data_IF_137112102196
#
_entry.id   IF_137112102196
#
_cell.length_a   1.000
_cell.length_b   1.000
_cell.length_c   1.000
_cell.angle_alpha   90.00
_cell.angle_beta   90.00
_cell.angle_gamma   90.00
#
_symmetry.space_group_name_H-M   'P 1'
#
loop_
_entity.id
_entity.type
_entity.pdbx_description
1 polymer ?
#
# COMPACT_ATOMS: atom_id res chain seq x y z
N UNK A 1 -9.67 89.65 -13.83
CA UNK A 1 -8.18 88.95 -13.52
C UNK A 1 -9.25 88.05 -12.66
N UNK A 2 -8.91 86.56 -13.68
CA UNK A 2 -10.10 84.96 -12.99
C UNK A 2 -9.05 84.23 -12.94
N UNK A 3 -8.63 83.82 -11.59
CA UNK A 3 -7.53 83.30 -11.15
C UNK A 3 -7.76 81.67 -10.99
N UNK A 4 -7.90 81.01 -12.48
CA UNK A 4 -7.86 79.36 -12.19
C UNK A 4 -6.81 78.92 -11.47
N UNK A 5 -7.78 77.81 -9.86
CA UNK A 5 -7.39 77.56 -9.39
C UNK A 5 -6.66 75.96 -9.89
N UNK A 6 -5.17 75.73 -9.84
CA UNK A 6 -4.90 74.45 -9.94
C UNK A 6 -5.41 73.72 -9.49
N UNK A 7 -6.45 72.79 -9.52
CA UNK A 7 -6.52 71.08 -8.53
C UNK A 7 -4.98 70.45 -8.52
N UNK A 8 -4.61 70.17 -7.37
CA UNK A 8 -3.91 69.52 -7.22
C UNK A 8 -3.84 67.89 -7.83
N UNK A 9 -2.90 67.56 -8.42
CA UNK A 9 -3.42 65.69 -8.92
C UNK A 9 -2.67 65.26 -7.77
N UNK A 10 -3.45 64.13 -7.71
CA UNK A 10 -3.05 63.20 -6.49
C UNK A 10 -2.11 62.72 -6.93
N UNK A 11 -0.90 62.71 -6.57
CA UNK A 11 0.84 61.76 -7.42
C UNK A 11 1.00 60.53 -6.69
N UNK A 12 0.04 59.98 -5.63
CA UNK A 12 0.10 58.80 -4.85
C UNK A 12 -1.05 57.40 -5.77
N UNK A 13 -1.36 57.74 -6.40
CA UNK A 13 -2.38 56.58 -7.18
C UNK A 13 -2.01 55.69 -8.42
N UNK A 14 -0.24 56.14 -8.89
CA UNK A 14 0.42 55.64 -9.92
C UNK A 14 1.07 54.15 -9.79
N UNK A 15 1.39 54.15 -8.65
CA UNK A 15 1.68 53.03 -8.15
C UNK A 15 0.95 51.91 -7.84
N UNK A 16 -0.64 52.36 -7.48
CA UNK A 16 -1.69 51.28 -7.05
C UNK A 16 -1.83 50.82 -8.48
N UNK A 17 -1.89 51.53 -9.45
CA UNK A 17 -2.42 51.01 -10.86
C UNK A 17 -1.49 49.89 -11.47
N UNK A 18 -0.13 49.86 -11.32
CA UNK A 18 0.63 48.98 -11.53
C UNK A 18 0.94 47.60 -11.01
N UNK A 19 0.38 48.07 -9.53
CA UNK A 19 0.40 46.67 -8.31
C UNK A 19 -1.08 46.09 -8.60
N UNK A 20 -1.94 46.73 -8.78
CA UNK A 20 -3.36 46.13 -9.06
C UNK A 20 -3.13 45.56 -10.50
N UNK A 21 -2.39 45.78 -11.68
CA UNK A 21 -2.43 45.27 -13.15
C UNK A 21 -1.30 43.39 -12.72
N UNK A 22 -0.47 43.88 -11.69
CA UNK A 22 0.50 42.70 -11.34
C UNK A 22 -0.20 41.64 -10.29
N UNK A 23 -0.83 42.08 -9.76
CA UNK A 23 -1.55 41.31 -8.95
C UNK A 23 -2.78 40.36 -9.65
N UNK A 24 -3.44 41.15 -11.12
CA UNK A 24 -4.39 40.60 -11.96
C UNK A 24 -4.02 39.67 -12.97
N UNK A 25 -2.23 39.37 -13.09
CA UNK A 25 -1.48 39.06 -14.23
C UNK A 25 -1.22 37.69 -13.32
N UNK A 26 -1.09 38.01 -12.14
CA UNK A 26 -0.62 36.62 -11.23
C UNK A 26 -2.40 35.66 -10.95
N UNK A 27 -3.22 36.00 -10.55
CA UNK A 27 -4.21 35.67 -10.48
C UNK A 27 -5.38 35.33 -11.67
N UNK A 28 -4.83 35.53 -12.98
CA UNK A 28 -5.19 35.04 -14.34
C UNK A 28 -4.07 33.93 -14.89
N UNK A 29 -3.16 33.97 -14.17
CA UNK A 29 -1.51 32.98 -14.17
C UNK A 29 -2.13 31.73 -12.87
N UNK A 30 -2.77 32.13 -12.17
CA UNK A 30 -3.30 30.86 -11.43
C UNK A 30 -4.24 30.84 -11.51
N UNK A 31 -5.53 31.12 -11.77
CA UNK A 31 -6.59 30.23 -12.68
C UNK A 31 -6.44 29.79 -13.75
N UNK A 32 -5.23 29.85 -14.59
CA UNK A 32 -5.15 29.01 -15.70
C UNK A 32 -4.66 27.96 -15.28
N UNK A 33 -3.25 27.94 -14.23
CA UNK A 33 -2.77 27.14 -13.59
C UNK A 33 -4.12 26.15 -13.13
N UNK A 34 -5.04 26.42 -12.55
CA UNK A 34 -6.13 26.11 -11.62
C UNK A 34 -6.77 25.07 -13.05
N UNK A 35 -6.83 25.61 -14.51
CA UNK A 35 -7.60 25.19 -14.87
C UNK A 35 -6.96 23.96 -15.80
N UNK A 36 -5.70 23.92 -15.52
CA UNK A 36 -4.83 22.67 -16.08
C UNK A 36 -4.72 21.55 -14.83
N UNK A 37 -4.90 21.98 -14.21
CA UNK A 37 -4.80 20.76 -12.95
C UNK A 37 -6.03 20.13 -12.44
N UNK A 38 -6.77 20.13 -13.27
CA UNK A 38 -8.02 19.28 -13.18
C UNK A 38 -7.76 17.92 -14.29
N UNK A 39 -7.00 16.91 -14.35
CA UNK A 39 -7.24 16.12 -15.32
C UNK A 39 -8.03 15.18 -14.36
N UNK A 40 -9.12 14.60 -15.41
CA UNK A 40 -10.29 13.97 -15.34
C UNK A 40 -9.93 12.88 -15.32
N UNK A 41 -9.80 11.61 -14.49
CA UNK A 41 -9.80 10.38 -14.05
C UNK A 41 -10.27 9.36 -14.86
N UNK A 42 -11.78 9.86 -15.12
CA UNK A 42 -12.33 9.49 -16.38
C UNK A 42 -12.34 8.98 -17.63
N UNK A 43 -11.96 10.57 -18.07
CA UNK A 43 -11.44 10.50 -19.26
C UNK A 43 -9.77 10.18 -19.97
N UNK A 44 -9.25 10.10 -18.65
CA UNK A 44 -8.01 9.35 -18.79
C UNK A 44 -8.54 7.87 -19.05
N UNK A 45 -9.01 6.99 -17.82
CA UNK A 45 -9.32 6.04 -18.26
C UNK A 45 -10.21 5.53 -19.36
N UNK A 46 -10.77 6.27 -19.84
CA UNK A 46 -11.16 6.21 -21.56
C UNK A 46 -10.30 6.17 -22.50
N UNK A 47 -9.39 7.17 -22.63
CA UNK A 47 -8.30 7.25 -23.45
C UNK A 47 -7.53 5.82 -23.32
N UNK A 48 -7.08 5.62 -22.05
CA UNK A 48 -6.45 4.56 -21.76
C UNK A 48 -7.64 3.03 -22.83
N UNK A 49 -8.58 3.21 -22.50
CA UNK A 49 -9.34 1.92 -23.07
C UNK A 49 -9.41 2.04 -24.24
N UNK A 50 -9.00 3.19 -25.10
CA UNK A 50 -9.43 3.38 -26.65
C UNK A 50 -7.97 3.25 -27.50
N UNK A 51 -7.16 2.99 -26.39
CA UNK A 51 -5.81 2.57 -26.57
C UNK A 51 -5.55 1.19 -26.58
N UNK A 52 -6.02 0.41 -25.22
CA UNK A 52 -6.13 -0.66 -25.34
C UNK A 52 -7.20 -1.40 -26.60
N UNK A 53 -8.31 -0.51 -27.36
CA UNK A 53 -9.10 -0.66 -28.03
C UNK A 53 -8.44 -1.33 -29.50
N UNK A 54 -7.23 -0.06 -29.53
CA UNK A 54 -6.65 0.16 -30.67
C UNK A 54 -5.27 -0.86 -30.98
N UNK A 55 -4.36 -1.07 -29.20
CA UNK A 55 -3.50 -1.81 -29.49
C UNK A 55 -3.98 -3.61 -29.03
N UNK A 56 -5.05 -3.64 -28.24
CA UNK A 56 -5.21 -5.05 -27.82
C UNK A 56 -6.36 -6.00 -28.36
N UNK A 57 -6.69 -5.99 -29.48
CA UNK A 57 -7.35 -6.70 -30.89
C UNK A 57 -6.47 -7.60 -31.46
N UNK A 58 -5.66 -8.50 -30.15
CA UNK A 58 -5.01 -9.59 -30.41
C UNK A 58 -5.13 -10.25 -28.65
N UNK A 59 -6.18 -10.50 -28.32
CA UNK A 59 -6.70 -11.45 -27.56
C UNK A 59 -5.79 -12.86 -27.48
N UNK A 60 -5.03 -13.48 -26.21
CA UNK A 60 -3.82 -14.09 -25.91
C UNK A 60 -4.24 -14.98 -26.67
N UNK A 61 -4.54 -16.18 -27.57
CA UNK A 61 -4.23 -16.91 -28.42
C UNK A 61 -2.71 -17.31 -29.58
N UNK A 62 -2.06 -17.92 -29.17
CA UNK A 62 -1.02 -18.17 -30.21
C UNK A 62 0.46 -17.32 -30.19
N UNK A 63 0.88 -17.65 -28.64
CA UNK A 63 2.42 -17.47 -28.99
C UNK A 63 2.54 -19.21 -29.17
N UNK A 64 2.54 -19.37 -31.27
CA UNK A 64 3.16 -19.56 -32.09
C UNK A 64 4.28 -18.99 -32.82
N UNK A 65 5.57 -18.62 -32.57
CA UNK A 65 6.21 -18.52 -33.65
C UNK A 65 6.16 -19.20 -34.89
N UNK A 66 4.81 -18.87 -35.42
CA UNK A 66 4.57 -19.34 -36.68
C UNK A 66 5.24 -18.32 -37.53
N UNK A 67 5.95 -18.48 -39.03
CA UNK A 67 6.85 -17.78 -39.58
C UNK A 67 5.78 -16.77 -40.60
N UNK A 68 6.07 -15.57 -40.88
CA UNK A 68 5.48 -15.06 -42.08
C UNK A 68 6.03 -15.77 -42.94
N UNK A 69 5.29 -15.39 -44.26
CA UNK A 69 6.01 -16.00 -45.77
C UNK A 69 7.24 -15.52 -45.91
N UNK A 70 8.29 -16.33 -46.08
CA UNK A 70 9.03 -15.75 -46.91
C UNK A 70 9.08 -15.83 -48.54
N UNK A 71 9.38 -14.26 -49.08
CA UNK A 71 9.21 -14.43 -50.44
C UNK A 71 10.15 -14.89 -51.24
N UNK A 72 10.15 -16.11 -51.39
CA UNK A 72 10.91 -16.63 -52.56
C UNK A 72 10.66 -18.58 -52.79
N UNK A 73 9.68 -18.25 -53.76
CA UNK A 73 9.67 -19.91 -54.97
C UNK A 73 9.47 -20.84 -54.51
N UNK A 74 7.86 -20.68 -55.54
CA UNK A 74 7.33 -21.64 -56.17
C UNK A 74 8.16 -23.16 -55.90
N UNK A 75 7.26 -24.20 -55.60
CA UNK A 75 6.26 -25.14 -55.91
C UNK A 75 5.28 -26.26 -55.28
N UNK A 76 4.46 -26.24 -55.74
CA UNK A 76 3.06 -27.39 -54.97
C UNK A 76 3.46 -28.74 -55.76
N UNK A 77 3.22 -30.06 -55.53
CA UNK A 77 1.79 -29.79 -54.78
C UNK A 77 1.91 -30.99 -53.87
N UNK A 78 0.82 -31.45 -52.50
CA UNK A 78 -0.30 -32.73 -52.99
C UNK A 78 -1.14 -32.80 -51.42
N UNK A 79 -2.32 -32.85 -50.94
CA UNK A 79 -2.73 -33.87 -49.94
C UNK A 79 -3.23 -33.44 -48.93
N UNK A 80 -4.73 -32.84 -48.78
CA UNK A 80 -5.54 -33.24 -47.50
C UNK A 80 -6.35 -34.69 -47.46
N UNK A 81 -6.51 -34.80 -46.48
CA UNK A 81 -7.64 -34.69 -45.35
C UNK A 81 -7.21 -34.71 -44.22
N UNK A 82 -7.54 -34.48 -42.78
CA UNK A 82 -8.03 -34.68 -41.24
C UNK A 82 -9.50 -35.81 -41.29
N UNK A 83 -9.47 -36.36 -40.32
CA UNK A 83 -8.99 -36.43 -38.82
C UNK A 83 -8.67 -37.84 -37.88
N UNK A 84 -8.19 -37.89 -36.62
CA UNK A 84 -8.80 -38.18 -35.30
C UNK A 84 -7.60 -38.65 -34.35
N UNK A 85 -8.61 -37.73 -33.23
CA UNK A 85 -7.57 -38.43 -32.00
C UNK A 85 -7.13 -39.15 -31.58
N UNK A 86 -6.54 -38.82 -30.65
CA UNK A 86 -5.70 -39.67 -29.47
C UNK A 86 -4.31 -39.11 -29.02
N UNK A 87 -4.27 -38.06 -27.99
CA UNK A 87 -2.95 -37.42 -28.02
C UNK A 87 -2.20 -38.22 -26.74
N UNK A 88 -1.57 -39.02 -27.08
CA UNK A 88 -0.40 -39.57 -25.97
C UNK A 88 0.60 -38.85 -26.58
N UNK A 89 1.19 -38.50 -25.15
CA UNK A 89 2.63 -37.49 -25.16
C UNK A 89 3.59 -37.99 -25.30
N UNK A 90 4.28 -38.05 -26.61
CA UNK A 90 5.48 -39.08 -26.75
C UNK A 90 6.49 -37.86 -26.59
N UNK A 91 7.39 -37.91 -24.96
CA UNK A 91 8.42 -36.69 -24.87
C UNK A 91 9.79 -37.38 -25.77
N UNK A 92 10.14 -36.46 -27.04
CA UNK A 92 11.48 -37.07 -27.98
C UNK A 92 12.69 -36.21 -26.79
N UNK A 93 12.91 -37.30 -26.14
CA UNK A 93 14.25 -37.14 -25.67
C UNK A 93 15.31 -35.93 -26.54
N UNK A 94 15.67 -34.35 -26.68
CA UNK A 94 16.46 -34.12 -27.50
C UNK A 94 17.69 -34.53 -27.03
N UNK A 95 18.65 -35.08 -26.84
CA UNK A 95 20.17 -35.56 -26.56
C UNK A 95 21.05 -33.86 -27.11
N UNK A 96 20.89 -33.14 -26.30
CA UNK A 96 21.99 -32.07 -26.91
C UNK A 96 22.90 -31.97 -25.87
N UNK A 97 24.45 -32.14 -26.39
CA UNK A 97 25.61 -32.07 -25.79
C UNK A 97 25.72 -31.04 -24.67
N UNK A 98 26.22 -31.05 -23.17
CA UNK A 98 25.88 -29.93 -22.43
C UNK A 98 27.31 -28.66 -22.65
N UNK A 99 28.17 -29.62 -23.25
CA UNK A 99 29.06 -29.28 -22.98
C UNK A 99 29.81 -27.71 -23.71
N UNK A 100 28.62 -27.23 -25.17
CA UNK A 100 29.20 -26.49 -25.86
C UNK A 100 28.45 -25.07 -24.80
N UNK A 101 27.53 -24.85 -24.12
CA UNK A 101 26.71 -23.71 -23.80
C UNK A 101 27.73 -23.13 -22.07
N UNK A 102 28.77 -24.10 -22.01
CA UNK A 102 29.90 -23.57 -21.18
C UNK A 102 30.87 -22.58 -21.76
N UNK A 103 31.31 -22.86 -23.17
CA UNK A 103 32.01 -21.55 -23.98
C UNK A 103 31.18 -20.41 -23.87
N UNK A 104 30.13 -20.55 -24.58
CA UNK A 104 29.44 -19.40 -24.59
C UNK A 104 29.24 -18.69 -23.55
N UNK A 105 29.00 -18.68 -22.36
CA UNK A 105 28.79 -18.38 -20.89
C UNK A 105 29.85 -17.32 -20.78
N UNK A 106 31.27 -18.42 -21.01
CA UNK A 106 32.35 -17.60 -20.34
C UNK A 106 33.26 -16.47 -21.10
N UNK A 107 32.90 -16.79 -22.63
CA UNK A 107 32.88 -15.50 -23.25
C UNK A 107 32.61 -14.10 -23.16
N UNK A 108 31.19 -14.18 -22.68
CA UNK A 108 30.44 -12.92 -22.78
C UNK A 108 30.70 -12.23 -21.03
N UNK A 109 31.91 -12.68 -20.47
CA UNK A 109 31.95 -12.37 -19.24
C UNK A 109 33.41 -11.37 -19.41
N UNK A 110 33.66 -11.44 -19.86
CA UNK A 110 35.31 -10.89 -20.59
C UNK A 110 34.66 -9.70 -21.54
N UNK A 111 34.52 -8.49 -20.94
CA UNK A 111 34.49 -6.72 -21.38
C UNK A 111 34.50 -5.86 -19.99
N UNK A 112 35.92 -5.90 -20.13
CA UNK A 112 36.22 -4.48 -19.03
C UNK A 112 35.16 -3.32 -18.65
N UNK A 113 35.00 -2.53 -17.40
CA UNK A 113 34.12 -2.19 -16.65
C UNK A 113 34.36 -0.77 -17.19
N UNK A 114 33.11 -0.02 -17.27
CA UNK A 114 32.80 0.95 -17.64
C UNK A 114 33.06 2.10 -15.49
N UNK A 115 34.07 2.23 -15.38
CA UNK A 115 34.07 3.54 -14.58
C UNK A 115 33.50 4.85 -14.44
N UNK A 116 32.31 4.28 -13.91
CA UNK A 116 31.48 5.68 -13.01
C UNK A 116 32.82 6.02 -12.14
N UNK A 117 33.06 7.18 -12.04
CA UNK A 117 33.69 7.44 -10.51
C UNK A 117 32.78 7.67 -9.20
N UNK A 118 32.64 6.78 -8.22
CA UNK A 118 31.91 6.56 -7.03
C UNK A 118 31.97 8.22 -6.74
N UNK A 119 31.17 8.87 -6.86
CA UNK A 119 30.83 10.25 -5.93
C UNK A 119 30.58 9.36 -4.56
N UNK A 120 31.51 9.88 -3.72
CA UNK A 120 30.89 9.32 -2.25
C UNK A 120 29.52 10.10 -1.39
N UNK A 121 29.35 10.84 -2.14
CA UNK A 121 27.99 11.44 -1.43
C UNK A 121 26.45 11.21 -2.15
N UNK A 122 26.29 10.34 -3.29
CA UNK A 122 25.19 9.37 -3.29
C UNK A 122 24.56 9.13 -2.55
N UNK A 123 23.61 10.09 -1.99
CA UNK A 123 22.39 9.54 -0.74
C UNK A 123 21.21 8.45 -1.32
N UNK A 124 21.59 7.27 -1.22
CA UNK A 124 20.42 6.43 -1.06
C UNK A 124 19.71 7.16 -1.42
N UNK A 125 18.76 6.98 -2.57
CA UNK A 125 17.99 7.53 -3.32
C UNK A 125 16.70 6.58 -3.26
N UNK A 126 15.69 6.51 -2.29
CA UNK A 126 14.79 5.35 -2.08
C UNK A 126 14.20 5.19 -3.31
N UNK A 127 14.38 3.70 -4.03
CA UNK A 127 13.38 3.58 -4.80
C UNK A 127 11.93 3.36 -4.61
N UNK A 128 11.54 4.37 -4.90
CA UNK A 128 10.13 4.58 -5.26
C UNK A 128 9.29 4.03 -6.20
N UNK A 129 7.97 3.30 -6.09
CA UNK A 129 6.94 2.61 -7.23
C UNK A 129 6.72 3.34 -7.73
N UNK A 130 6.69 3.96 -9.13
CA UNK A 130 5.58 4.54 -9.63
C UNK A 130 4.49 4.25 -9.73
N UNK A 131 3.74 4.82 -10.40
CA UNK A 131 2.09 4.28 -11.42
C UNK A 131 2.58 3.19 -12.28
N UNK A 132 3.67 3.24 -13.10
CA UNK A 132 3.66 1.97 -14.05
C UNK A 132 4.23 0.95 -13.76
N UNK A 133 5.04 0.63 -12.45
CA UNK A 133 5.72 -0.04 -11.59
C UNK A 133 4.47 -0.93 -11.12
N UNK A 134 3.60 0.26 -10.47
CA UNK A 134 2.40 -0.31 -9.42
C UNK A 134 1.71 -1.49 -10.56
N UNK A 135 1.39 -0.91 -11.68
CA UNK A 135 0.23 -1.88 -12.56
C UNK A 135 1.40 -3.36 -12.97
N UNK A 136 2.55 -3.05 -13.35
CA UNK A 136 3.50 -4.38 -13.38
C UNK A 136 3.17 -5.16 -12.19
N UNK A 137 3.18 -4.45 -10.79
CA UNK A 137 3.24 -5.34 -9.41
C UNK A 137 1.91 -6.03 -9.76
N UNK A 138 0.47 -5.16 -9.88
CA UNK A 138 -0.71 -5.57 -9.19
C UNK A 138 -0.70 -6.87 -10.33
N UNK A 139 -0.30 -6.68 -11.76
CA UNK A 139 -0.04 -8.12 -13.08
C UNK A 139 0.42 -9.16 -12.32
N UNK A 140 1.31 -8.82 -11.73
CA UNK A 140 1.97 -10.24 -10.94
C UNK A 140 1.96 -10.96 -9.49
N UNK A 141 1.11 -10.00 -9.09
CA UNK A 141 0.55 -10.55 -7.65
C UNK A 141 -1.12 -11.23 -8.32
N UNK A 142 -1.74 -10.71 -9.03
CA UNK A 142 -2.94 -11.62 -9.99
C UNK A 142 -2.50 -13.01 -10.34
N UNK A 143 -1.40 -12.82 -11.16
CA UNK A 143 -0.70 -14.16 -11.82
C UNK A 143 -0.52 -15.42 -10.51
N UNK A 144 -0.19 -14.39 -8.99
CA UNK A 144 0.35 -15.19 -8.12
C UNK A 144 -0.83 -15.90 -7.72
N UNK A 145 -2.18 -15.10 -7.61
CA UNK A 145 -3.30 -15.67 -6.71
C UNK A 145 -3.71 -16.61 -7.66
N UNK A 146 -3.46 -16.81 -9.03
CA UNK A 146 -4.60 -17.44 -9.97
C UNK A 146 -3.37 -19.06 -9.83
N UNK A 147 -2.01 -18.79 -9.55
CA UNK A 147 -1.45 -19.90 -9.58
C UNK A 147 -1.32 -20.77 -8.32
N UNK A 148 -2.15 -19.84 -7.33
CA UNK A 148 -2.25 -20.15 -6.11
C UNK A 148 -3.88 -20.88 -5.65
N UNK A 149 -4.34 -20.43 -6.45
CA UNK A 149 -5.97 -20.67 -6.70
C UNK A 149 -6.50 -20.30 -5.06
N UNK A 150 -6.29 -18.79 -5.05
CA UNK A 150 -6.84 -18.23 -3.80
C UNK A 150 -7.42 -16.53 -4.47
N UNK A 151 -7.84 -16.63 -5.32
CA UNK A 151 -8.19 -15.39 -6.83
C UNK A 151 -9.27 -15.12 -5.82
N UNK A 152 -10.90 -15.41 -5.61
CA UNK A 152 -11.65 -15.15 -4.54
C UNK A 152 -11.23 -14.88 -3.60
N UNK A 153 -10.15 -14.91 -2.77
CA UNK A 153 -9.50 -14.25 -1.60
C UNK A 153 -8.80 -12.98 -1.39
N UNK A 154 -8.34 -12.69 -2.59
CA UNK A 154 -7.29 -11.50 -3.08
C UNK A 154 -8.12 -10.41 -3.49
N UNK A 155 -7.94 -9.08 -3.14
CA UNK A 155 -8.58 -7.95 -4.45
C UNK A 155 -7.44 -7.06 -4.36
N UNK A 156 -7.04 -6.96 -5.63
CA UNK A 156 -5.94 -5.86 -5.59
C UNK A 156 -6.84 -4.37 -6.19
N UNK A 157 -6.35 -3.63 -5.30
CA UNK A 157 -6.73 -1.74 -6.01
C UNK A 157 -5.69 -0.75 -6.16
N UNK A 158 -5.46 -0.30 -7.09
CA UNK A 158 -4.33 0.98 -7.76
C UNK A 158 -5.25 1.75 -7.72
N UNK A 159 -4.27 3.03 -6.23
CA UNK A 159 -5.30 4.37 -6.20
C UNK A 159 -4.12 5.38 -6.61
N UNK A 160 -4.62 6.60 -5.91
CA UNK A 160 -3.40 7.65 -6.21
C UNK A 160 -2.45 7.58 -4.85
N UNK A 161 -2.87 7.12 -3.76
CA UNK A 161 -1.97 7.06 -2.63
C UNK A 161 -1.33 5.47 -2.29
N UNK A 162 -1.46 4.81 -3.27
CA UNK A 162 -0.52 3.49 -3.84
C UNK A 162 -1.69 2.45 -3.77
N UNK A 163 -0.88 1.25 -3.79
CA UNK A 163 -1.44 -0.22 -4.14
C UNK A 163 -2.19 -1.01 -2.83
N UNK A 164 -3.67 -1.00 -3.04
CA UNK A 164 -4.18 -1.41 -1.75
C UNK A 164 -4.27 -3.34 -2.11
N UNK A 165 -4.01 -4.33 -1.23
CA UNK A 165 -3.90 -5.27 -1.25
C UNK A 165 -4.87 -6.00 -0.16
N UNK A 166 -6.06 -5.96 -0.48
CA UNK A 166 -7.35 -6.85 0.58
C UNK A 166 -7.22 -8.42 0.41
N UNK A 167 -6.90 -8.74 1.73
CA UNK A 167 -6.59 -10.40 2.05
C UNK A 167 -7.66 -10.78 2.74
N UNK A 168 -8.78 -12.26 2.46
CA UNK A 168 -9.78 -12.25 3.29
C UNK A 168 -8.91 -12.85 4.44
N UNK A 169 -9.54 -13.15 5.46
CA UNK A 169 -8.26 -14.06 6.78
C UNK A 169 -9.22 -15.09 6.53
N UNK A 170 -10.47 -15.38 6.74
CA UNK A 170 -11.17 -16.87 6.78
C UNK A 170 -10.56 -17.93 6.02
N UNK A 171 -10.30 -18.57 6.72
CA UNK A 171 -9.69 -20.29 6.87
C UNK A 171 -8.12 -20.17 5.45
N UNK A 172 -7.52 -18.59 5.12
CA UNK A 172 -6.22 -18.93 4.45
C UNK A 172 -5.05 -17.77 4.79
N UNK A 173 -5.64 -17.14 6.08
CA UNK A 173 -4.68 -16.67 6.63
C UNK A 173 -4.44 -17.46 8.43
N UNK A 174 -5.64 -16.97 8.79
CA UNK A 174 -5.98 -17.04 9.99
C UNK A 174 -7.18 -17.91 10.68
N UNK A 175 -7.01 -18.83 11.02
CA UNK A 175 -8.41 -19.38 11.84
C UNK A 175 -9.35 -18.26 12.25
N UNK A 176 -10.38 -18.63 12.60
CA UNK A 176 -11.44 -18.03 13.27
C UNK A 176 -11.29 -17.47 14.68
N UNK A 177 -11.31 -16.13 14.89
CA UNK A 177 -10.82 -15.57 15.87
C UNK A 177 -9.71 -15.93 16.89
N UNK A 178 -8.42 -16.19 15.77
CA UNK A 178 -7.06 -16.16 16.19
C UNK A 178 -6.28 -15.04 15.31
N UNK A 179 -5.30 -14.62 15.67
CA UNK A 179 -4.12 -14.23 14.84
C UNK A 179 -2.91 -14.82 14.60
N UNK A 180 -3.07 -15.68 14.80
CA UNK A 180 -1.88 -17.27 14.50
C UNK A 180 -1.60 -17.35 13.45
N UNK A 181 -0.56 -16.70 12.16
CA UNK A 181 -0.71 -17.46 11.10
C UNK A 181 -0.43 -18.93 10.05
N UNK A 182 -1.30 -18.95 9.71
CA UNK A 182 -1.39 -20.66 9.15
C UNK A 182 -0.52 -20.76 8.37
N UNK A 183 -0.18 -21.90 8.26
CA UNK A 183 0.70 -22.34 7.04
C UNK A 183 0.13 -22.86 5.94
N UNK A 184 0.45 -22.13 4.64
CA UNK A 184 -0.53 -22.42 3.17
C UNK A 184 -0.52 -21.49 2.39
N UNK A 185 -1.56 -21.54 1.53
CA UNK A 185 -1.58 -20.69 0.25
C UNK A 185 -1.54 -18.93 0.89
N UNK A 186 -1.91 -18.93 2.46
CA UNK A 186 -1.81 -17.32 2.50
C UNK A 186 -0.53 -16.51 2.36
N UNK A 187 0.29 -17.63 3.25
CA UNK A 187 1.33 -17.30 4.22
C UNK A 187 2.48 -17.38 2.88
N UNK A 188 2.25 -17.96 1.51
CA UNK A 188 3.08 -18.04 0.06
C UNK A 188 2.70 -16.95 -0.76
N UNK A 189 1.36 -16.27 -0.40
CA UNK A 189 0.87 -15.71 -1.13
C UNK A 189 1.52 -14.31 -0.52
N UNK A 190 1.25 -14.23 0.99
CA UNK A 190 2.48 -12.70 1.61
C UNK A 190 3.98 -13.09 1.19
N UNK A 191 4.76 -14.19 1.02
CA UNK A 191 5.96 -14.32 0.61
C UNK A 191 5.82 -13.53 -0.42
N UNK A 192 4.83 -13.96 -1.65
CA UNK A 192 5.20 -13.20 -3.47
C UNK A 192 4.95 -11.78 -2.87
N UNK A 193 4.09 -10.97 -2.50
CA UNK A 193 4.05 -9.67 -2.14
C UNK A 193 5.26 -9.25 -1.58
N UNK A 194 5.70 -9.77 -0.90
CA UNK A 194 7.21 -9.33 -0.05
C UNK A 194 8.33 -9.37 -0.99
N UNK A 195 8.28 -10.56 -2.10
CA UNK A 195 9.38 -10.67 -2.58
C UNK A 195 9.54 -9.51 -4.30
N UNK A 196 7.87 -9.27 -4.31
CA UNK A 196 7.69 -7.74 -5.06
C UNK A 196 8.01 -6.76 -4.87
N UNK A 197 7.89 -6.76 -3.17
CA UNK A 197 8.22 -5.42 -2.62
C UNK A 197 9.58 -5.12 -2.18
N UNK A 198 10.58 -6.09 -2.42
CA UNK A 198 11.81 -6.17 -1.88
C UNK A 198 13.11 -5.62 -2.84
N UNK A 199 12.38 -5.07 -4.04
CA UNK A 199 13.08 -4.15 -4.76
C UNK A 199 13.20 -2.53 -3.89
N UNK A 200 11.79 -2.71 -4.08
CA UNK A 200 11.53 -1.19 -3.37
C UNK A 200 11.55 -0.33 -1.84
N UNK A 201 11.56 0.82 -1.69
CA UNK A 201 11.43 1.45 -0.20
C UNK A 201 10.15 1.81 0.00
N UNK A 202 9.20 1.76 -0.81
CA UNK A 202 7.90 2.29 -0.28
C UNK A 202 7.92 2.03 0.79
N UNK A 203 6.82 2.77 1.44
CA UNK A 203 6.23 2.18 3.07
C UNK A 203 4.66 1.71 2.70
N UNK A 204 4.69 0.35 3.83
CA UNK A 204 3.90 -0.32 3.95
C UNK A 204 3.33 -0.83 5.60
N UNK A 205 1.44 -0.29 5.24
CA UNK A 205 0.85 0.15 5.89
C UNK A 205 0.22 -1.32 5.78
N UNK A 206 -0.26 -1.99 7.14
CA UNK A 206 -0.65 -3.58 7.70
C UNK A 206 -2.06 -2.98 8.15
N UNK A 207 -3.17 -3.35 7.74
CA UNK A 207 -4.26 -2.73 8.86
C UNK A 207 -5.09 -4.33 8.77
N UNK A 208 -5.51 -4.37 10.07
CA UNK A 208 -6.53 -5.37 10.73
C UNK A 208 -7.87 -4.69 10.41
N UNK A 209 -8.67 -5.96 10.16
CA UNK A 209 -10.18 -5.48 10.62
C UNK A 209 -10.99 -6.68 10.91
N UNK A 210 -11.92 -6.90 11.52
CA UNK A 210 -12.49 -7.86 12.12
C UNK A 210 -14.08 -7.01 11.52
N UNK A 211 -15.25 -8.22 11.81
CA UNK A 211 -16.59 -8.19 11.78
C UNK A 211 -17.06 -7.16 13.66
N UNK A 212 -18.48 -6.93 13.29
CA UNK A 212 -18.75 -6.72 14.57
C UNK A 212 -19.53 -7.92 15.78
N UNK A 213 -19.09 -9.47 15.23
CA UNK A 213 -19.25 -10.29 16.60
C UNK A 213 -18.44 -10.24 17.44
N UNK A 214 -18.66 -9.84 19.06
CA UNK A 214 -17.98 -9.50 19.98
C UNK A 214 -17.14 -10.96 20.43
N UNK A 215 -15.88 -11.21 20.70
CA UNK A 215 -14.92 -11.65 21.28
C UNK A 215 -15.42 -12.45 22.44
N UNK A 216 -15.29 -14.45 22.73
CA UNK A 216 -15.55 -14.73 23.77
C UNK A 216 -14.49 -15.11 24.26
N UNK A 217 -13.63 -13.91 24.66
CA UNK A 217 -12.43 -13.94 25.51
C UNK A 217 -11.85 -12.72 26.71
N UNK A 218 -11.88 -13.07 27.90
CA UNK A 218 -12.18 -11.56 28.65
C UNK A 218 -10.80 -10.76 28.58
N UNK A 219 -11.11 -9.57 27.98
CA UNK A 219 -9.89 -9.01 28.07
C UNK A 219 -9.38 -8.48 26.66
N UNK A 220 -9.77 -9.60 25.63
CA UNK A 220 -9.36 -9.32 24.31
C UNK A 220 -10.62 -8.84 23.18
N UNK A 221 -10.68 -8.16 22.53
CA UNK A 221 -11.49 -7.47 22.46
C UNK A 221 -11.22 -7.38 20.50
N UNK A 222 -11.87 -7.07 19.72
CA UNK A 222 -12.09 -6.81 18.11
C UNK A 222 -10.71 -5.82 18.13
N UNK A 223 -10.04 -4.64 19.00
CA UNK A 223 -9.28 -4.16 18.83
C UNK A 223 -8.25 -4.77 19.03
N UNK A 224 -7.81 -5.44 19.78
CA UNK A 224 -6.31 -6.86 20.27
C UNK A 224 -6.70 -7.62 18.62
N UNK A 225 -8.00 -7.93 18.58
CA UNK A 225 -7.74 -9.16 17.32
C UNK A 225 -6.65 -8.38 15.92
N UNK A 226 -7.73 -7.37 15.78
CA UNK A 226 -7.43 -6.35 14.46
C UNK A 226 -5.83 -6.27 14.49
N UNK A 227 -5.30 -5.38 15.57
CA UNK A 227 -4.18 -5.69 15.68
C UNK A 227 -3.20 -6.55 15.64
N UNK A 228 -3.78 -7.42 16.43
CA UNK A 228 -2.78 -8.76 16.24
C UNK A 228 -2.35 -9.42 15.30
N UNK A 229 -3.35 -9.58 14.30
CA UNK A 229 -3.82 -9.88 12.66
C UNK A 229 -2.67 -8.88 12.20
N UNK A 230 -2.68 -7.75 12.25
CA UNK A 230 -1.84 -6.93 11.10
C UNK A 230 -0.53 -7.06 11.74
N UNK A 231 0.24 -7.15 13.15
CA UNK A 231 1.23 -7.46 13.60
C UNK A 231 1.79 -8.83 12.72
N UNK A 232 0.78 -9.79 13.16
CA UNK A 232 1.11 -10.97 12.45
C UNK A 232 1.73 -11.17 10.84
N UNK A 233 0.97 -10.37 10.35
CA UNK A 233 1.68 -10.04 9.11
C UNK A 233 2.96 -9.62 8.86
N UNK A 234 2.96 -8.59 9.76
CA UNK A 234 4.21 -7.36 9.45
C UNK A 234 5.26 -8.51 9.92
N UNK A 235 5.23 -9.21 10.89
CA UNK A 235 6.24 -9.79 11.61
C UNK A 235 6.74 -11.24 10.35
N UNK A 236 5.68 -11.52 9.87
CA UNK A 236 5.61 -12.45 8.63
C UNK A 236 6.98 -11.58 7.59
N UNK A 237 6.41 -10.62 7.15
CA UNK A 237 6.82 -9.53 6.16
C UNK A 237 8.53 -9.26 5.96
N UNK A 238 8.80 -8.53 7.95
CA UNK A 238 10.45 -8.90 8.43
C UNK A 238 11.29 -9.76 8.75
N UNK A 239 10.40 -10.77 9.41
CA UNK A 239 11.57 -12.21 10.09
C UNK A 239 11.80 -12.83 8.40
N UNK A 240 10.71 -13.12 8.35
CA UNK A 240 10.69 -14.46 7.16
C UNK A 240 11.35 -13.90 5.72
N UNK A 241 11.09 -12.86 5.22
CA UNK A 241 11.35 -12.44 3.74
C UNK A 241 11.95 -10.81 3.86
N UNK A 242 12.67 -10.24 4.68
CA UNK A 242 13.62 -9.26 5.76
C UNK A 242 13.28 -8.19 5.07
N UNK A 243 12.06 -7.52 4.67
CA UNK A 243 11.47 -6.19 4.55
C UNK A 243 12.25 -5.40 5.93
N UNK A 244 12.44 -4.11 5.14
CA UNK A 244 13.17 -3.28 6.61
C UNK A 244 11.85 -2.88 7.62
N UNK A 245 12.05 -3.02 8.79
CA UNK A 245 11.13 -2.80 9.69
C UNK A 245 10.75 -0.72 10.02
N UNK A 246 11.62 -0.52 9.05
CA UNK A 246 11.15 1.02 8.90
C UNK A 246 10.56 1.36 7.57
N UNK A 247 10.22 0.28 7.27
CA UNK A 247 9.17 0.88 6.22
C UNK A 247 7.49 0.33 6.60
N UNK A 248 7.22 0.13 7.94
CA UNK A 248 5.81 -0.52 8.17
C UNK A 248 5.33 -0.07 9.44
N UNK A 249 4.26 0.07 8.63
CA UNK A 249 2.98 0.87 9.58
C UNK A 249 2.26 -0.10 10.22
N UNK A 250 1.04 -0.50 11.43
CA UNK A 250 0.73 -1.50 11.60
C UNK A 250 -0.79 -0.72 12.60
N UNK A 251 -1.76 -0.87 11.52
CA UNK A 251 -3.08 -0.61 12.24
C UNK A 251 -4.08 -1.36 12.53
N UNK A 252 -4.72 -1.77 13.52
CA UNK A 252 -5.75 -2.61 13.95
C UNK A 252 -7.09 -1.31 13.97
N UNK A 253 -8.12 -1.96 13.19
CA UNK A 253 -9.85 -0.88 12.88
C UNK A 253 -10.51 -1.62 13.71
N UNK A 254 -10.50 -2.67 14.23
CA UNK A 254 -11.88 -3.67 14.44
C UNK A 254 -12.57 -4.02 13.41
N UNK A 255 -14.17 -3.31 14.30
CA UNK A 255 -15.16 -3.31 13.31
C UNK A 255 -15.69 -2.12 12.57
N UNK A 256 -14.49 -0.73 13.02
CA UNK A 256 -15.10 0.42 13.01
C UNK A 256 -15.05 1.06 10.94
N UNK A 257 -14.60 0.34 10.52
CA UNK A 257 -14.30 0.38 8.83
C UNK A 257 -14.85 -0.84 8.27
N UNK A 258 -16.22 -1.19 7.94
CA UNK A 258 -16.93 -2.21 7.40
C UNK A 258 -16.32 -2.30 5.62
N UNK A 259 -16.53 -2.87 5.20
CA UNK A 259 -16.74 -3.30 3.34
C UNK A 259 -18.09 -2.82 2.79
N UNK A 260 -18.99 -3.47 3.49
CA UNK A 260 -19.85 -4.20 3.82
C UNK A 260 -20.91 -4.38 5.06
N UNK A 261 -22.19 -4.30 4.93
CA UNK A 261 -23.16 -4.25 6.27
C UNK A 261 -22.56 -5.60 6.94
N UNK A 262 -22.47 -5.34 8.25
CA UNK A 262 -22.58 -6.83 8.91
C UNK A 262 -23.66 -7.54 9.27
N UNK A 263 -24.50 -7.70 8.09
CA UNK A 263 -25.95 -8.28 8.08
C UNK A 263 -26.15 -9.38 7.87
N UNK A 264 -25.12 -10.34 7.44
CA UNK A 264 -24.69 -11.73 7.06
C UNK A 264 -23.68 -12.21 7.73
N UNK A 265 -23.48 -13.84 7.52
CA UNK A 265 -22.04 -14.32 7.76
C UNK A 265 -21.08 -14.30 6.77
N UNK A 266 -21.88 -14.11 5.34
CA UNK A 266 -21.49 -13.78 3.56
C UNK A 266 -20.40 -12.20 4.00
N UNK A 267 -21.06 -11.46 4.33
CA UNK A 267 -20.71 -10.10 4.57
C UNK A 267 -19.39 -9.94 6.10
N UNK A 268 -19.83 -10.53 7.04
CA UNK A 268 -19.33 -10.86 8.21
C UNK A 268 -17.26 -11.33 7.21
N UNK A 269 -18.10 -12.20 7.13
CA UNK A 269 -16.69 -12.86 6.32
C UNK A 269 -15.82 -11.81 5.68
N UNK A 270 -16.41 -10.93 4.32
CA UNK A 270 -15.98 -10.15 3.45
C UNK A 270 -15.06 -8.93 4.67
N UNK A 271 -15.49 -8.95 5.83
CA UNK A 271 -15.04 -7.66 6.71
C UNK A 271 -14.16 -8.11 7.73
N UNK A 272 -13.79 -9.37 7.83
CA UNK A 272 -12.66 -9.81 8.56
C UNK A 272 -11.27 -9.93 7.46
N UNK A 273 -10.82 -9.24 7.49
CA UNK A 273 -9.94 -9.09 6.06
C UNK A 273 -8.45 -8.39 6.95
N UNK A 274 -7.22 -8.36 6.04
CA UNK A 274 -6.31 -7.78 6.06
C UNK A 274 -5.92 -6.72 5.11
N UNK A 275 -5.58 -5.78 5.31
CA UNK A 275 -5.22 -5.04 4.08
C UNK A 275 -3.75 -4.31 3.75
N UNK A 276 -2.79 -4.82 3.22
CA UNK A 276 -1.69 -4.45 2.50
C UNK A 276 -1.50 -3.62 1.33
N UNK A 277 -1.22 -2.15 2.05
CA UNK A 277 -1.00 -0.72 1.63
C UNK A 277 0.33 -0.49 0.94
N UNK A 278 0.55 -0.43 0.08
CA UNK A 278 1.74 -0.03 -0.52
C UNK A 278 2.03 1.44 -0.40
N UNK A 279 2.50 2.47 0.29
CA UNK A 279 2.67 3.82 -0.54
C UNK A 279 3.40 4.27 -1.37
N UNK A 280 2.64 5.16 -2.12
CA UNK A 280 3.84 5.76 -3.15
C UNK A 280 4.54 6.97 -2.48
N UNK A 281 3.73 7.64 -1.77
CA UNK A 281 4.36 9.12 -0.99
C UNK A 281 4.99 8.41 0.13
N UNK A 282 6.56 8.52 0.48
CA UNK A 282 7.62 8.01 1.41
C UNK A 282 6.88 8.30 2.88
N UNK A 283 6.94 8.00 3.95
CA UNK A 283 6.85 8.23 5.30
C UNK A 283 7.05 9.78 5.76
N UNK A 284 5.92 10.35 5.65
CA UNK A 284 6.42 11.64 6.22
C UNK A 284 6.12 11.93 7.44
N UNK A 285 7.76 11.87 7.92
CA UNK A 285 7.97 11.88 9.73
C UNK A 285 7.91 13.21 9.98
N UNK A 286 7.95 14.16 9.24
CA UNK A 286 8.05 15.83 9.35
C UNK A 286 6.76 15.98 10.31
N UNK A 287 5.18 14.89 10.61
CA UNK A 287 4.47 15.48 11.55
C UNK A 287 5.07 15.30 12.93
N UNK A 288 5.96 14.35 13.01
CA UNK A 288 6.47 13.83 14.67
C UNK A 288 7.33 14.75 15.41
N UNK A 289 8.21 15.43 14.39
CA UNK A 289 9.45 16.52 14.70
C UNK A 289 8.70 17.30 14.64
N UNK A 290 7.68 17.99 14.95
CA UNK A 290 7.04 18.94 15.18
C UNK A 290 6.22 19.04 16.50
N UNK A 291 6.30 18.42 17.67
CA UNK A 291 6.32 17.89 18.19
C UNK A 291 7.42 18.29 19.63
N UNK A 292 7.25 19.54 19.62
CA UNK A 292 8.82 20.35 20.89
C UNK A 292 8.73 19.83 22.07
N UNK A 293 8.99 18.70 22.45
CA UNK A 293 8.74 18.42 23.93
C UNK A 293 8.82 20.18 24.67
N UNK A 294 7.87 20.21 25.25
CA UNK A 294 7.14 21.90 26.09
C UNK A 294 8.30 21.52 27.23
N UNK A 295 9.25 22.51 27.08
CA UNK A 295 10.03 22.64 28.06
C UNK A 295 9.63 22.77 29.37
N UNK A 296 8.27 22.22 29.97
CA UNK A 296 7.75 22.66 31.01
C UNK A 296 9.48 22.65 31.95
N UNK A 297 9.95 23.28 32.73
CA UNK A 297 10.73 23.88 33.71
C UNK A 297 10.17 22.87 34.61
N UNK A 298 10.59 21.72 35.12
CA UNK A 298 10.58 20.61 36.40
C UNK A 298 10.54 21.32 37.29
N UNK A 299 11.05 22.60 38.12
CA UNK A 299 10.51 23.54 39.28
C UNK A 299 9.32 24.30 39.80
N UNK A 300 8.43 23.89 38.37
CA UNK A 300 6.66 23.87 38.80
C UNK A 300 5.86 22.96 38.84
N UNK A 301 5.76 22.47 40.25
CA UNK A 301 4.81 21.90 40.53
C UNK A 301 3.80 22.16 41.45
N UNK A 302 2.67 22.61 40.51
CA UNK A 302 1.75 23.47 41.39
C UNK A 302 1.02 22.28 42.63
N UNK A 303 1.62 23.05 43.85
CA UNK A 303 1.67 22.64 45.13
C UNK A 303 -0.18 22.44 45.45
N UNK A 304 -0.50 21.43 45.10
CA UNK A 304 -2.16 21.07 45.45
C UNK A 304 -1.93 21.26 46.84
N UNK A 305 -2.35 22.30 47.35
CA UNK A 305 -3.04 22.39 48.62
C UNK A 305 -3.78 21.81 49.25
N UNK A 306 -3.84 20.50 50.37
CA UNK A 306 -4.77 19.84 50.54
C UNK A 306 -5.85 20.69 51.35
N UNK A 307 -6.96 20.15 51.05
CA UNK A 307 -8.45 20.49 52.26
C UNK A 307 -7.66 20.86 53.61
N UNK A 308 -8.35 22.22 54.23
CA UNK A 308 -7.99 22.14 55.87
C UNK A 308 -8.05 21.37 56.50
N UNK A 309 -7.47 20.99 57.51
CA UNK A 309 -7.32 20.17 58.48
C UNK A 309 -8.47 20.38 59.44
N UNK A 310 -9.62 20.88 58.97
CA UNK A 310 -10.41 21.03 60.19
C UNK A 310 -11.87 20.78 60.26
N UNK A 311 -11.90 19.43 58.98
CA UNK A 311 -13.13 19.38 58.77
C UNK A 311 -13.09 17.58 59.00
N UNK A 312 -12.93 17.03 60.39
CA UNK A 312 -13.18 15.61 60.86
C UNK A 312 -13.98 16.26 62.62
N UNK A 313 -15.05 16.49 62.60
CA UNK A 313 -15.67 16.13 63.31
C UNK A 313 -17.15 16.18 63.03
N UNK A 314 -17.50 15.37 62.74
CA UNK A 314 -19.19 14.92 62.62
C UNK A 314 -19.14 13.27 62.16
N UNK A 315 -18.48 12.29 62.42
CA UNK A 315 -18.56 10.77 61.65
C UNK A 315 -18.41 9.79 62.99
N UNK A 316 -18.88 9.68 63.66
CA UNK A 316 -18.94 8.64 64.71
C UNK A 316 -19.35 7.60 64.21
N UNK A 317 -18.66 6.48 63.32
CA UNK A 317 -19.19 5.22 63.07
C UNK A 317 -18.95 4.04 64.24
N UNK A 318 -20.17 3.17 64.89
CA UNK A 318 -19.83 2.58 66.10
C UNK A 318 -19.63 1.77 65.48
N UNK A 319 -18.60 0.74 66.25
CA UNK A 319 -17.62 -0.04 65.83
C UNK A 319 -17.78 -1.11 67.48
N UNK A 320 -18.50 -1.40 68.00
CA UNK A 320 -18.56 -2.35 69.42
C UNK A 320 -19.08 -3.36 69.17
N UNK A 321 -18.72 -4.44 69.76
CA UNK A 321 -18.42 -6.14 69.89
C UNK A 321 -18.74 -6.84 69.10
N UNK A 322 -18.05 -8.07 68.92
CA UNK A 322 -17.73 -8.97 69.94
C UNK A 322 -17.09 -10.06 69.49
N UNK A 323 -16.16 -10.10 69.93
CA UNK A 323 -14.76 -11.31 70.08
C UNK A 323 -14.47 -11.63 71.35
N UNK A 324 -15.09 -12.14 71.65
CA UNK A 324 -15.01 -13.07 73.55
C UNK A 324 -15.45 -14.09 73.39
N UNK A 325 -15.39 -15.31 72.15
CA UNK A 325 -15.49 -16.72 72.73
C UNK A 325 -14.33 -17.33 72.19
N UNK A 326 -12.63 -17.44 73.08
CA UNK A 326 -12.11 -18.51 72.93
C UNK A 326 -11.41 -18.59 74.53
N UNK A 327 -12.08 -19.75 75.31
CA UNK A 327 -11.30 -20.56 76.08
C UNK A 327 -12.62 -20.83 76.95
N UNK A 328 -12.39 -22.22 76.90
CA UNK A 328 -13.29 -23.03 77.80
C UNK A 328 -13.63 -24.08 77.05
#
# INVERSE_FOLDING_TARGET
>A
MAKRKKKAEDAGEGFLTTYADMVTLLMAFFVMLFAMSSVDDAKFLTMLKGLEEAFGNSAYQQFILQGGPSLIGANQPNGSPSPTAGGAITVVAIDRDLSEIAEAVRNATESEPSSSTEDPDEVDNPRVLDLSELVEVEAALLEATTRLGIEDSVTTRISAEGLTIVLSTDDILFRSGSSDLEAGMGQEFVGVVAGVLADFDNPIKVHGHTDDVPLDQPGYSNWDLSASRAIAVSDLLIEQFGISPTRMEVVGHADTRPLVENNSDENRAKNRRVEIVVSIDPLDDSMIDSIEPDQQDPTQVPTQTGPPADAIDGIRVDLGGDLSRIVG
#
